data_IF_544255337768
#
_entry.id   IF_544255337768
#
_cell.length_a   1.000
_cell.length_b   1.000
_cell.length_c   1.000
_cell.angle_alpha   90.00
_cell.angle_beta   90.00
_cell.angle_gamma   90.00
#
_symmetry.space_group_name_H-M   'P 1'
#
loop_
_entity.id
_entity.type
_entity.pdbx_description
1 polymer ?
#
# COMPACT_ATOMS: atom_id res chain seq x y z
N UNK A 1 21.23 9.22 -12.78
CA UNK A 1 21.55 8.76 -11.07
C UNK A 1 22.80 9.11 -10.93
N UNK A 2 23.29 9.49 -9.99
CA UNK A 2 24.82 10.10 -9.52
C UNK A 2 25.20 8.72 -9.58
N UNK A 3 26.34 8.37 -9.90
CA UNK A 3 27.22 7.21 -10.33
C UNK A 3 28.14 7.00 -9.35
N UNK A 4 27.70 7.26 -8.10
CA UNK A 4 28.21 7.02 -6.67
C UNK A 4 27.22 6.51 -5.37
N UNK A 5 26.20 6.34 -5.86
CA UNK A 5 25.57 6.65 -4.55
C UNK A 5 24.52 5.24 -5.42
N UNK A 6 23.50 4.48 -4.51
CA UNK A 6 22.46 3.93 -4.79
C UNK A 6 21.53 3.80 -3.63
N UNK A 7 20.45 4.86 -4.10
CA UNK A 7 19.58 5.54 -2.85
C UNK A 7 18.39 4.70 -2.68
N UNK A 8 18.03 3.98 -1.39
CA UNK A 8 16.67 3.53 -1.37
C UNK A 8 15.79 4.41 -0.11
N UNK A 9 14.11 4.43 -0.50
CA UNK A 9 13.93 5.16 -0.11
C UNK A 9 12.67 4.37 0.52
N UNK A 10 12.37 3.75 1.93
CA UNK A 10 11.80 3.18 2.56
C UNK A 10 10.60 3.68 3.79
N UNK A 11 9.64 3.29 4.10
CA UNK A 11 9.01 4.09 5.70
C UNK A 11 8.45 2.79 6.07
N UNK A 12 7.87 3.04 7.33
CA UNK A 12 6.93 2.23 8.21
C UNK A 12 8.01 0.92 8.52
N UNK A 13 7.41 0.37 9.53
CA UNK A 13 7.92 -1.25 9.57
C UNK A 13 8.30 -2.29 8.71
N UNK A 14 8.00 -2.21 7.85
CA UNK A 14 7.85 -2.86 6.81
C UNK A 14 9.22 -2.63 5.69
N UNK A 15 8.36 -1.72 5.05
CA UNK A 15 9.33 -1.32 3.75
C UNK A 15 10.97 -1.12 4.26
N UNK A 16 11.06 0.02 5.47
CA UNK A 16 12.76 0.31 5.92
C UNK A 16 13.32 -0.70 6.13
N UNK A 17 13.07 -2.72 7.12
CA UNK A 17 13.37 -2.85 6.95
C UNK A 17 13.95 -3.64 5.81
N UNK A 18 12.94 -3.95 4.45
CA UNK A 18 13.27 -4.48 3.32
C UNK A 18 14.18 -4.41 2.90
N UNK A 19 14.02 -2.58 2.81
CA UNK A 19 15.51 -1.74 1.55
C UNK A 19 16.80 -1.92 2.52
N UNK A 20 16.51 -2.03 3.74
CA UNK A 20 17.89 -2.20 4.58
C UNK A 20 18.39 -3.62 4.71
N UNK A 21 17.96 -4.45 4.24
CA UNK A 21 18.22 -5.73 4.36
C UNK A 21 18.88 -6.01 2.49
N UNK A 22 18.11 -4.61 1.43
CA UNK A 22 18.61 -5.38 0.24
C UNK A 22 20.21 -4.43 0.29
N UNK A 23 20.00 -3.48 0.57
CA UNK A 23 21.19 -2.15 0.78
C UNK A 23 22.56 -2.97 2.09
N UNK A 24 21.81 -4.01 2.97
CA UNK A 24 23.20 -4.49 3.34
C UNK A 24 23.84 -5.45 2.37
N UNK A 25 23.06 -6.22 2.07
CA UNK A 25 23.54 -7.11 1.10
C UNK A 25 24.49 -6.30 -0.31
N UNK A 26 23.42 -5.19 -1.10
CA UNK A 26 24.74 -4.91 -1.86
C UNK A 26 26.00 -4.06 -1.74
N UNK A 27 25.85 -3.24 -0.09
CA UNK A 27 26.61 -2.75 -0.03
C UNK A 27 27.63 -3.69 1.08
N UNK A 28 27.95 -4.69 1.34
CA UNK A 28 28.20 -5.27 2.24
C UNK A 28 29.30 -6.54 1.41
N UNK A 29 28.90 -8.01 1.52
CA UNK A 29 29.81 -8.91 1.83
C UNK A 29 30.13 -9.48 -0.07
N UNK A 30 29.48 -9.13 -0.39
CA UNK A 30 29.59 -9.25 -2.59
C UNK A 30 29.87 -8.17 -3.03
N UNK A 31 30.05 -6.90 -2.59
CA UNK A 31 30.65 -5.94 -3.66
C UNK A 31 30.10 -6.74 -4.87
N UNK A 32 28.66 -6.40 -5.12
CA UNK A 32 28.22 -6.58 -7.13
C UNK A 32 28.37 -5.33 -7.47
N UNK A 33 28.08 -4.16 -6.74
CA UNK A 33 27.87 -2.89 -7.31
C UNK A 33 29.57 -2.37 -8.13
N UNK A 34 29.79 -1.23 -8.61
CA UNK A 34 30.51 -0.88 -9.55
C UNK A 34 31.15 -0.45 -8.22
N UNK A 35 32.77 -0.20 -8.61
CA UNK A 35 33.69 -0.19 -7.46
C UNK A 35 33.32 1.27 -6.67
N UNK A 36 33.51 1.44 -5.63
CA UNK A 36 33.36 3.06 -4.76
C UNK A 36 31.98 3.28 -4.98
N UNK A 37 30.66 2.59 -5.59
CA UNK A 37 29.45 2.94 -5.62
C UNK A 37 29.19 2.30 -4.22
N UNK A 38 28.45 3.59 -3.14
CA UNK A 38 27.81 3.36 -1.75
C UNK A 38 26.24 3.09 -2.22
N UNK A 39 26.23 2.57 -0.90
CA UNK A 39 24.42 2.09 -0.51
C UNK A 39 23.71 3.11 0.55
N UNK A 40 22.41 3.62 0.02
CA UNK A 40 21.99 4.56 1.55
C UNK A 40 20.72 4.15 1.43
N UNK A 41 19.90 3.98 2.59
CA UNK A 41 18.48 3.59 2.64
C UNK A 41 17.40 4.93 3.62
N UNK A 42 16.64 5.72 3.03
CA UNK A 42 16.37 7.02 3.51
C UNK A 42 14.80 6.39 4.17
N UNK A 43 14.57 7.09 5.27
CA UNK A 43 13.19 6.93 6.14
C UNK A 43 12.38 7.38 5.80
N UNK A 44 11.14 7.23 5.40
CA UNK A 44 10.54 8.62 5.29
C UNK A 44 8.88 7.91 6.23
N UNK A 45 8.28 9.04 6.80
CA UNK A 45 6.95 8.59 7.56
C UNK A 45 5.83 7.38 6.68
N UNK A 46 5.24 6.70 7.71
CA UNK A 46 4.38 5.79 6.99
C UNK A 46 3.23 6.20 6.21
N UNK A 47 3.40 5.87 4.80
CA UNK A 47 2.21 6.55 4.20
C UNK A 47 3.23 7.47 3.00
N UNK A 48 3.95 8.48 3.72
CA UNK A 48 4.29 9.22 2.71
C UNK A 48 5.30 8.83 1.27
N UNK A 49 5.77 7.66 1.56
CA UNK A 49 7.12 6.94 0.36
C UNK A 49 5.54 6.56 -0.78
N UNK A 50 4.69 6.65 -0.61
CA UNK A 50 3.18 6.05 -1.55
C UNK A 50 3.20 6.84 -2.85
N UNK A 51 2.96 7.40 -2.61
CA UNK A 51 3.03 9.17 -4.16
C UNK A 51 4.18 9.32 -4.17
N UNK A 52 4.83 9.97 -3.21
CA UNK A 52 6.14 10.78 -3.06
C UNK A 52 7.20 10.21 -3.35
N UNK A 53 7.18 8.94 -3.29
CA UNK A 53 8.48 7.61 -3.82
C UNK A 53 8.40 8.08 -5.56
N UNK A 54 7.16 7.44 -5.87
CA UNK A 54 7.01 7.39 -7.16
C UNK A 54 7.53 8.57 -8.28
N UNK A 55 7.14 9.88 -7.77
CA UNK A 55 7.43 11.07 -8.02
C UNK A 55 9.36 11.57 -7.79
N UNK A 56 9.62 11.37 -6.80
CA UNK A 56 11.31 11.10 -6.21
C UNK A 56 12.31 10.03 -7.16
N UNK A 57 11.76 8.98 -7.37
CA UNK A 57 12.34 8.46 -8.32
C UNK A 57 12.23 8.42 -9.59
N UNK A 58 11.46 8.68 -10.14
CA UNK A 58 10.87 9.69 -11.85
C UNK A 58 11.91 10.97 -11.80
N UNK A 59 12.01 11.65 -10.67
CA UNK A 59 13.29 12.70 -10.95
C UNK A 59 14.03 12.79 -10.72
N UNK A 60 14.90 11.31 -10.03
CA UNK A 60 16.01 10.93 -10.10
C UNK A 60 16.69 11.49 -8.23
N UNK A 61 15.59 11.54 -7.33
CA UNK A 61 16.26 12.08 -6.42
C UNK A 61 16.11 10.70 -5.51
N UNK A 62 15.78 9.53 -5.47
CA UNK A 62 16.31 8.23 -5.03
C UNK A 62 16.17 7.21 -6.27
N UNK A 63 16.47 6.23 -5.98
CA UNK A 63 16.84 5.15 -6.90
C UNK A 63 15.82 3.83 -7.06
N UNK A 64 15.45 3.48 -5.91
CA UNK A 64 14.70 2.47 -5.46
C UNK A 64 13.62 2.93 -4.32
N UNK A 65 12.23 2.59 -4.97
CA UNK A 65 11.26 2.73 -4.44
C UNK A 65 10.13 2.09 -4.04
N UNK A 66 8.98 1.29 -2.93
CA UNK A 66 7.90 0.83 -2.85
C UNK A 66 7.10 1.36 -2.46
N UNK A 67 6.01 1.47 -3.44
CA UNK A 67 4.51 1.75 -3.49
C UNK A 67 3.56 0.36 -2.83
N UNK A 68 2.35 0.62 -2.30
CA UNK A 68 0.97 0.03 -2.04
C UNK A 68 -0.49 0.91 -2.17
N UNK A 69 -1.65 0.53 -2.46
CA UNK A 69 -1.46 -0.96 -3.46
C UNK A 69 -0.85 -0.34 -4.69
N UNK A 70 -0.10 -1.82 -5.17
CA UNK A 70 0.48 -1.69 -6.63
C UNK A 70 0.39 -1.23 -7.27
N UNK A 71 -0.91 -0.96 -8.12
CA UNK A 71 -1.26 -0.36 -8.83
C UNK A 71 -1.57 0.92 -8.91
N UNK A 72 -1.48 1.76 -8.21
CA UNK A 72 -0.48 3.06 -8.32
C UNK A 72 0.36 3.37 -9.05
N UNK A 73 1.30 2.28 -9.08
CA UNK A 73 2.15 2.85 -9.83
C UNK A 73 1.79 3.00 -11.22
N UNK A 74 0.69 1.73 -11.81
CA UNK A 74 0.21 1.98 -13.20
C UNK A 74 -0.75 3.39 -13.11
N UNK A 75 -1.46 3.69 -12.42
CA UNK A 75 -1.79 5.56 -12.29
C UNK A 75 -0.46 6.21 -12.40
N UNK A 76 0.58 6.42 -11.88
CA UNK A 76 1.69 6.69 -12.55
C UNK A 76 2.59 6.83 -13.60
N UNK A 77 2.37 5.59 -14.36
CA UNK A 77 2.81 5.41 -15.63
C UNK A 77 1.39 6.25 -16.38
N UNK A 78 0.92 6.20 -16.64
CA UNK A 78 -0.95 6.83 -17.13
C UNK A 78 -0.55 8.31 -16.98
N UNK A 79 -0.18 8.71 -15.81
CA UNK A 79 -0.13 10.61 -15.28
C UNK A 79 -1.80 10.92 -14.76
N UNK A 80 -2.15 9.64 -14.40
CA UNK A 80 -3.69 9.96 -13.67
C UNK A 80 -3.63 10.39 -11.89
N UNK A 81 -4.38 11.10 -11.84
CA UNK A 81 -4.75 11.34 -10.05
C UNK A 81 -4.44 10.13 -9.40
N UNK A 82 -3.24 10.39 -8.16
CA UNK A 82 -2.85 11.91 -7.91
C UNK A 82 -1.86 12.34 -8.48
N UNK A 83 -1.53 11.94 -9.75
CA UNK A 83 0.48 12.12 -10.81
C UNK A 83 -0.89 13.45 -11.82
N UNK A 84 0.36 14.42 -11.63
CA UNK A 84 -0.38 15.40 -12.65
C UNK A 84 0.23 15.41 -14.52
N UNK A 85 0.91 14.30 -14.28
CA UNK A 85 1.94 13.82 -15.90
C UNK A 85 2.40 12.05 -15.90
N UNK A 86 2.54 11.63 -16.71
CA UNK A 86 3.04 10.30 -17.02
C UNK A 86 4.25 10.51 -16.23
N UNK A 87 4.70 9.54 -15.25
CA UNK A 87 6.28 8.92 -14.71
C UNK A 87 7.22 7.93 -15.35
N UNK A 88 7.87 7.85 -15.71
CA UNK A 88 8.93 6.65 -16.36
C UNK A 88 9.67 6.03 -15.29
N UNK A 89 8.45 4.90 -15.19
CA UNK A 89 8.82 3.86 -13.91
C UNK A 89 8.72 2.25 -14.47
N UNK A 90 10.00 1.54 -14.01
CA UNK A 90 9.62 0.26 -14.42
C UNK A 90 9.60 -0.86 -12.94
N UNK A 91 9.40 -1.90 -12.64
CA UNK A 91 9.25 -2.75 -12.15
C UNK A 91 10.53 -3.39 -11.79
N UNK A 92 10.66 -3.92 -10.32
CA UNK A 92 12.02 -4.99 -10.04
C UNK A 92 11.02 -5.91 -9.44
N UNK A 93 10.40 -5.98 -8.93
CA UNK A 93 9.54 -6.95 -7.97
C UNK A 93 8.13 -6.35 -7.28
N UNK A 94 7.17 -7.39 -6.89
CA UNK A 94 5.57 -7.43 -6.84
C UNK A 94 5.84 -8.29 -5.79
N UNK A 95 5.85 -7.62 -4.55
CA UNK A 95 5.86 -8.79 -3.20
C UNK A 95 4.43 -9.06 -2.38
N UNK A 96 4.07 -10.49 -2.16
CA UNK A 96 2.89 -11.20 -2.28
C UNK A 96 2.27 -10.23 -0.53
N UNK A 97 1.41 -8.93 -0.53
CA UNK A 97 0.81 -8.39 0.18
C UNK A 97 -0.48 -8.82 -0.41
N UNK A 98 -1.25 -9.34 0.70
CA UNK A 98 -3.05 -9.14 0.08
C UNK A 98 -3.84 -8.38 1.17
N UNK A 99 -4.46 -7.08 0.34
CA UNK A 99 -4.56 -6.24 1.83
C UNK A 99 -6.49 -5.64 0.85
N UNK A 100 -7.01 -5.43 1.51
CA UNK A 100 -8.47 -4.60 0.93
C UNK A 100 -8.50 -2.83 1.96
N UNK A 101 -9.36 -2.20 0.72
CA UNK A 101 -9.62 -1.02 1.94
C UNK A 101 -11.30 -1.66 2.34
N UNK A 102 -11.01 -0.94 3.73
CA UNK A 102 -12.14 -1.31 4.84
C UNK A 102 -12.63 0.18 4.96
N UNK A 103 -14.51 0.36 4.88
CA UNK A 103 -15.16 0.98 5.16
C UNK A 103 -16.13 0.33 6.74
N UNK A 104 -15.80 0.99 7.68
CA UNK A 104 -17.09 0.28 8.98
C UNK A 104 -17.27 1.16 9.52
N UNK A 105 -18.33 0.79 10.10
CA UNK A 105 -19.18 1.66 10.43
C UNK A 105 -19.56 1.43 12.02
N UNK A 106 -20.10 1.59 13.41
CA UNK A 106 -20.63 1.09 14.32
C UNK A 106 -22.01 0.67 13.76
N UNK A 107 -22.29 -0.73 14.55
CA UNK A 107 -23.65 -1.19 14.48
C UNK A 107 -24.86 -0.38 14.65
N UNK A 108 -24.75 0.22 15.89
CA UNK A 108 -25.65 0.91 16.79
C UNK A 108 -25.93 2.69 15.90
N UNK A 109 -25.19 2.94 15.26
CA UNK A 109 -25.73 3.86 14.51
C UNK A 109 -26.57 3.72 13.25
N UNK A 110 -27.31 2.40 13.00
CA UNK A 110 -27.80 2.38 12.35
C UNK A 110 -27.79 2.12 10.74
N UNK A 111 -26.71 3.18 10.32
CA UNK A 111 -26.11 3.13 8.77
C UNK A 111 -25.71 1.55 7.63
N UNK A 112 -26.15 1.29 6.38
CA UNK A 112 -25.76 0.36 6.31
C UNK A 112 -24.82 0.37 4.55
N UNK A 113 -25.31 1.66 4.34
CA UNK A 113 -24.42 1.93 2.61
C UNK A 113 -23.90 3.21 3.31
N UNK A 114 -23.12 3.99 1.46
CA UNK A 114 -22.72 5.39 1.50
C UNK A 114 -23.77 6.42 1.49
N UNK A 115 -25.06 5.62 1.16
CA UNK A 115 -25.97 6.75 0.83
C UNK A 115 -26.75 7.04 1.87
N UNK A 116 -26.82 5.95 2.75
CA UNK A 116 -27.53 6.17 4.22
C UNK A 116 -26.80 7.30 4.72
N UNK A 117 -25.29 7.81 4.81
CA UNK A 117 -24.14 8.49 5.56
C UNK A 117 -24.49 9.31 4.44
N UNK A 118 -25.21 9.81 3.42
CA UNK A 118 -25.36 10.92 2.29
C UNK A 118 -26.55 11.37 2.50
N UNK A 119 -27.81 10.55 2.84
CA UNK A 119 -28.63 10.92 2.78
C UNK A 119 -29.28 11.56 4.06
N UNK A 120 -28.93 11.28 5.02
CA UNK A 120 -29.05 11.17 6.88
C UNK A 120 -28.06 12.63 7.12
N UNK A 121 -27.35 12.91 6.06
CA UNK A 121 -26.03 14.10 6.87
C UNK A 121 -25.31 13.58 7.96
N UNK A 122 -25.31 12.44 8.11
CA UNK A 122 -24.63 11.81 9.25
C UNK A 122 -23.50 12.38 9.40
N UNK A 123 -23.37 13.07 10.59
CA UNK A 123 -22.28 14.02 11.24
C UNK A 123 -21.15 12.69 11.91
N UNK A 124 -20.42 11.94 11.08
CA UNK A 124 -20.03 10.67 11.57
C UNK A 124 -18.23 11.06 12.34
N UNK A 125 -18.09 10.87 13.56
CA UNK A 125 -16.40 10.65 13.81
C UNK A 125 -15.41 9.92 13.53
N UNK A 126 -14.91 9.91 12.00
CA UNK A 126 -14.44 8.94 10.86
C UNK A 126 -12.95 9.23 11.26
N UNK A 127 -12.70 8.02 11.77
CA UNK A 127 -11.21 7.32 11.81
C UNK A 127 -10.94 7.15 10.79
N UNK A 128 -9.33 7.46 9.85
CA UNK A 128 -8.51 7.53 9.02
C UNK A 128 -7.32 8.07 9.13
N UNK A 129 -6.58 7.40 7.72
CA UNK A 129 -5.21 7.70 8.25
C UNK A 129 -4.75 9.36 8.30
N UNK A 130 -3.46 9.56 8.26
CA UNK A 130 -3.37 11.01 8.39
C UNK A 130 -3.49 11.00 6.73
N UNK A 131 -4.51 12.25 6.33
CA UNK A 131 -4.39 12.31 4.76
C UNK A 131 -3.22 13.88 4.31
N UNK A 132 -2.37 14.50 5.34
CA UNK A 132 -1.15 15.36 5.47
C UNK A 132 -0.06 14.59 4.95
N UNK A 133 -0.03 12.96 5.36
CA UNK A 133 0.97 11.92 5.26
C UNK A 133 0.91 11.68 3.36
N UNK A 134 -0.33 12.22 2.73
CA UNK A 134 -0.48 11.09 1.52
C UNK A 134 -0.83 10.33 1.35
N UNK A 135 -1.14 9.73 2.38
CA UNK A 135 -1.73 7.89 2.73
C UNK A 135 -2.78 7.11 1.66
N UNK A 136 -2.10 6.50 1.21
CA UNK A 136 -3.17 6.00 0.16
C UNK A 136 -4.37 5.37 0.62
N UNK A 137 -4.64 5.02 2.04
CA UNK A 137 -5.98 4.43 2.42
C UNK A 137 -6.89 6.20 2.77
N UNK A 138 -6.28 7.04 3.15
CA UNK A 138 -7.21 7.88 3.34
C UNK A 138 -7.06 8.83 2.03
N UNK A 139 -6.73 8.85 0.89
CA UNK A 139 -6.97 9.34 -0.65
C UNK A 139 -8.17 8.71 -1.37
N UNK A 140 -8.47 6.93 -0.71
CA UNK A 140 -9.26 6.25 -0.96
C UNK A 140 -10.30 6.44 -0.50
N UNK A 141 -10.48 6.77 0.44
CA UNK A 141 -11.50 6.91 1.54
C UNK A 141 -11.86 8.52 0.81
N UNK A 142 -11.76 9.31 0.89
CA UNK A 142 -11.67 10.58 0.02
C UNK A 142 -12.38 10.23 -0.96
N UNK A 143 -11.50 9.66 -2.11
CA UNK A 143 -11.74 9.04 -2.92
C UNK A 143 -13.44 8.40 -3.58
N UNK A 144 -13.72 7.64 -2.43
CA UNK A 144 -14.62 6.71 -2.85
C UNK A 144 -16.01 7.28 -2.03
N UNK A 145 -15.99 8.10 -1.05
CA UNK A 145 -16.75 8.94 -0.31
C UNK A 145 -16.88 10.20 -1.35
N UNK A 146 -16.43 10.90 -2.44
CA UNK A 146 -16.43 11.68 -3.41
C UNK A 146 -17.36 11.18 -4.50
N UNK A 147 -17.02 10.06 -5.06
CA UNK A 147 -17.99 9.31 -5.81
C UNK A 147 -19.25 9.34 -5.70
N UNK A 148 -19.64 8.98 -4.38
CA UNK A 148 -20.90 9.60 -3.84
C UNK A 148 -21.31 10.83 -3.88
N UNK A 149 -20.85 11.37 -4.04
CA UNK A 149 -21.34 13.00 -3.50
C UNK A 149 -20.89 13.95 -2.57
N UNK A 150 -19.96 13.34 -0.80
CA UNK A 150 -19.59 14.00 -0.06
C UNK A 150 -18.29 13.69 0.14
N UNK A 151 -17.57 14.01 0.88
CA UNK A 151 -16.03 14.01 1.17
C UNK A 151 -15.97 14.12 2.83
N UNK A 152 -14.71 14.30 3.16
CA UNK A 152 -14.56 14.51 4.66
C UNK A 152 -14.95 16.02 5.44
N UNK A 153 -14.80 16.94 4.29
CA UNK A 153 -14.79 18.42 4.55
C UNK A 153 -16.93 18.20 4.45
N UNK A 154 -17.52 17.76 3.60
CA UNK A 154 -18.72 17.58 4.47
C UNK A 154 -19.59 16.58 5.41
N UNK A 155 -18.54 15.98 5.27
CA UNK A 155 -19.31 15.13 7.38
C UNK A 155 -18.51 16.19 8.03
N UNK A 156 -17.70 17.22 8.22
CA UNK A 156 -17.41 17.87 9.33
C UNK A 156 -18.52 19.47 8.95
N UNK A 157 -18.51 19.35 8.32
CA UNK A 157 -20.10 21.00 8.08
C UNK A 157 -21.28 20.10 8.28
N UNK A 158 -21.58 18.98 8.52
CA UNK A 158 -22.78 18.22 8.98
C UNK A 158 -22.77 18.22 10.63
N UNK A 159 -21.38 18.45 11.32
CA UNK A 159 -21.17 18.52 12.56
C UNK A 159 -20.42 17.35 12.80
N UNK A 160 -19.81 16.39 11.83
CA UNK A 160 -19.15 15.39 12.22
C UNK A 160 -17.76 15.92 13.08
N UNK A 161 -16.50 14.76 12.66
CA UNK A 161 -15.02 14.61 12.80
C UNK A 161 -14.21 13.80 12.30
N UNK A 162 -13.34 14.55 11.22
CA UNK A 162 -12.56 13.71 10.83
C UNK A 162 -11.28 13.06 11.65
N UNK A 163 -11.15 11.61 12.60
CA UNK A 163 -10.47 11.57 13.33
C UNK A 163 -8.88 11.37 12.27
N UNK A 164 -8.09 12.19 12.20
CA UNK A 164 -6.94 12.38 11.05
C UNK A 164 -5.48 10.74 12.00
N UNK A 165 -6.15 9.95 12.47
CA UNK A 165 -4.83 8.78 13.27
C UNK A 165 -6.05 7.87 13.12
N UNK A 166 -4.89 6.31 13.27
CA UNK A 166 -5.75 5.37 13.12
C UNK A 166 -6.36 5.00 14.97
N UNK A 167 -7.29 4.43 15.43
CA UNK A 167 -7.33 4.29 16.30
C UNK A 167 -6.54 3.42 17.19
N UNK A 168 -6.03 3.83 18.14
CA UNK A 168 -4.84 3.74 19.23
C UNK A 168 -5.90 1.93 19.92
N UNK A 169 -4.22 1.19 20.05
CA UNK A 169 -4.07 -0.04 20.74
C UNK A 169 -3.93 0.26 22.14
N UNK A 170 -4.67 -0.20 23.16
CA UNK A 170 -4.02 0.15 24.77
C UNK A 170 -2.67 -1.01 24.41
N UNK A 171 -1.65 -0.43 25.71
CA UNK A 171 -0.79 -0.88 25.92
C UNK A 171 -0.35 -2.38 26.26
N UNK A 172 0.25 -3.60 25.78
CA UNK A 172 -0.05 -4.17 25.98
C UNK A 172 -0.28 -5.50 25.04
N UNK A 173 -0.91 -5.26 23.93
CA UNK A 173 -1.74 -5.96 23.77
C UNK A 173 -3.39 -6.17 23.56
N UNK A 174 -3.50 -5.22 24.34
CA UNK A 174 -4.95 -5.36 25.42
C UNK A 174 -6.17 -5.14 23.96
N UNK A 175 -7.29 -5.65 24.45
CA UNK A 175 -8.52 -6.03 23.21
C UNK A 175 -9.36 -4.69 22.99
N UNK A 176 -8.90 -3.53 24.52
CA UNK A 176 -9.86 -2.28 23.48
C UNK A 176 -8.97 -1.09 22.83
N UNK A 177 -10.37 -0.38 21.99
CA UNK A 177 -9.65 0.58 21.39
C UNK A 177 -9.55 1.35 22.23
N UNK A 178 -8.73 2.78 22.19
CA UNK A 178 -8.80 4.14 23.30
C UNK A 178 -9.62 5.20 23.25
N UNK A 179 -9.97 4.97 21.49
CA UNK A 179 -10.66 6.28 21.15
C UNK A 179 -12.31 5.77 20.77
N UNK A 180 -12.80 7.11 20.91
CA UNK A 180 -14.25 7.18 20.26
C UNK A 180 -14.45 7.73 19.32
N UNK A 181 -15.14 6.55 17.63
CA UNK A 181 -14.93 6.54 17.05
C UNK A 181 -16.46 6.22 16.09
N UNK A 182 -17.22 7.03 15.30
CA UNK A 182 -18.09 6.23 14.82
C UNK A 182 -17.96 5.12 13.56
N UNK A 183 -17.07 5.50 12.82
CA UNK A 183 -16.44 4.86 11.67
C UNK A 183 -14.98 4.61 11.54
N UNK A 184 -14.45 3.69 11.12
CA UNK A 184 -13.06 3.55 10.37
C UNK A 184 -12.91 3.35 9.09
N UNK A 185 -12.38 4.42 8.06
CA UNK A 185 -12.05 4.36 6.94
C UNK A 185 -10.71 4.09 6.94
N UNK A 186 -10.07 2.44 6.18
CA UNK A 186 -8.56 2.57 6.13
C UNK A 186 -8.40 1.24 5.83
N UNK A 187 -7.13 0.98 5.45
CA UNK A 187 -6.55 -0.42 4.65
C UNK A 187 -6.04 -1.48 6.01
N UNK A 188 -4.87 -2.10 5.11
CA UNK A 188 -4.22 -3.27 6.00
C UNK A 188 -5.31 -4.34 6.94
N UNK A 189 -5.99 -4.47 6.35
CA UNK A 189 -6.52 -5.90 6.49
C UNK A 189 -6.30 -7.08 7.63
N UNK A 190 -4.69 -7.33 7.14
CA UNK A 190 -4.24 -8.55 7.89
C UNK A 190 -4.22 -8.21 9.63
N UNK A 191 -3.92 -6.56 9.80
CA UNK A 191 -3.16 -5.88 10.56
C UNK A 191 -4.07 -6.47 12.09
N UNK A 192 -3.41 -6.78 13.08
CA UNK A 192 -3.85 -7.23 14.72
C UNK A 192 -4.73 -5.77 14.95
N UNK A 193 -4.70 -4.58 14.34
CA UNK A 193 -5.80 -3.91 14.88
C UNK A 193 -7.30 -4.09 14.37
N UNK A 194 -7.06 -4.60 12.96
CA UNK A 194 -8.65 -4.73 12.69
C UNK A 194 -9.06 -6.26 13.50
N UNK A 195 -8.39 -7.25 13.73
CA UNK A 195 -8.40 -8.18 14.72
C UNK A 195 -8.90 -7.96 15.91
N UNK A 196 -8.57 -6.76 16.58
CA UNK A 196 -8.82 -6.74 17.55
C UNK A 196 -10.05 -5.59 18.22
N UNK A 197 -10.24 -4.96 16.73
CA UNK A 197 -11.44 -3.98 16.50
C UNK A 197 -13.05 -5.12 16.52
N UNK A 198 -12.93 -6.52 15.39
CA UNK A 198 -13.83 -6.78 15.04
C UNK A 198 -14.21 -7.86 16.10
N UNK A 199 -13.56 -8.10 17.06
CA UNK A 199 -13.40 -8.89 17.96
C UNK A 199 -14.17 -8.26 19.56
N UNK A 200 -14.17 -6.95 20.09
CA UNK A 200 -14.20 -5.58 20.43
C UNK A 200 -16.00 -4.96 20.61
N UNK A 201 -15.70 -4.81 18.82
CA UNK A 201 -16.87 -3.84 18.41
C UNK A 201 -17.54 -4.07 17.53
N UNK A 202 -19.03 -4.23 17.49
CA UNK A 202 -19.89 -3.78 17.02
C UNK A 202 -19.93 -3.70 15.60
N UNK A 203 -19.37 -3.83 14.63
CA UNK A 203 -19.15 -3.22 12.98
C UNK A 203 -20.39 -3.85 12.08
N UNK A 204 -20.52 -2.68 11.10
CA UNK A 204 -21.02 -3.30 9.76
C UNK A 204 -20.09 -2.66 8.64
N UNK A 205 -19.79 -3.25 7.96
CA UNK A 205 -18.74 -3.48 6.95
C UNK A 205 -19.90 -2.47 5.74
N UNK A 206 -19.07 -1.43 5.07
CA UNK A 206 -20.16 -0.83 4.04
C UNK A 206 -19.34 -1.68 2.79
N UNK A 207 -20.30 -1.89 1.89
CA UNK A 207 -20.07 -2.22 -0.18
C UNK A 207 -20.05 -0.94 -0.64
N UNK A 208 -19.14 -1.08 -1.29
CA UNK A 208 -19.38 0.00 -2.19
C UNK A 208 -20.17 -0.57 -3.61
N UNK A 209 -21.01 0.26 -3.66
CA UNK A 209 -21.86 0.01 -5.17
C UNK A 209 -21.19 -0.35 -6.49
N UNK A 210 -22.28 -0.56 -7.20
CA UNK A 210 -21.73 -0.97 -8.44
C UNK A 210 -21.26 -0.19 -9.60
N UNK A 211 -22.24 0.88 -9.70
CA UNK A 211 -22.04 2.14 -10.15
C UNK A 211 -20.43 3.14 -9.86
N UNK A 212 -20.23 2.99 -8.72
CA UNK A 212 -19.36 3.58 -8.29
C UNK A 212 -17.92 2.57 -8.58
N UNK A 213 -17.94 1.52 -7.89
CA UNK A 213 -16.97 0.53 -8.43
C UNK A 213 -16.58 0.52 -10.27
N UNK A 214 -17.96 0.82 -10.62
CA UNK A 214 -17.08 0.79 -12.33
C UNK A 214 -16.98 2.47 -12.45
N UNK A 215 -17.35 3.23 -11.91
CA UNK A 215 -16.57 4.26 -12.42
C UNK A 215 -14.94 5.13 -11.51
N UNK A 216 -14.69 4.14 -10.37
CA UNK A 216 -13.26 4.32 -10.35
C UNK A 216 -12.52 2.90 -11.06
N UNK A 217 -13.12 1.89 -11.54
CA UNK A 217 -12.29 1.33 -12.37
C UNK A 217 -11.65 2.08 -13.52
N UNK A 218 -12.54 2.98 -14.25
CA UNK A 218 -12.43 3.48 -15.34
C UNK A 218 -11.20 4.36 -15.06
N UNK A 219 -11.21 4.96 -13.53
CA UNK A 219 -10.06 5.83 -13.22
C UNK A 219 -9.10 4.87 -13.10
N UNK A 220 -8.72 3.68 -12.94
CA UNK A 220 -7.50 2.80 -13.11
C UNK A 220 -7.31 2.09 -11.76
N UNK A 221 -8.65 2.54 -10.67
CA UNK A 221 -8.63 1.65 -9.62
C UNK A 221 -9.14 0.09 -9.41
N UNK A 222 -8.53 -0.99 -8.94
CA UNK A 222 -8.97 -1.67 -8.94
C UNK A 222 -9.94 -2.61 -7.94
N UNK A 223 -11.13 -2.86 -8.39
CA UNK A 223 -11.52 -3.72 -7.09
C UNK A 223 -10.95 -4.86 -6.39
N UNK A 224 -11.95 -4.73 -4.77
CA UNK A 224 -11.33 -5.92 -4.45
C UNK A 224 -12.69 -6.56 -3.69
N UNK A 225 -12.57 -7.53 -2.98
CA UNK A 225 -13.97 -8.02 -2.23
C UNK A 225 -13.07 -8.57 -0.83
N UNK A 226 -13.83 -8.44 0.53
CA UNK A 226 -13.71 -9.04 1.46
C UNK A 226 -14.67 -10.27 1.46
N UNK A 227 -13.91 -11.63 1.85
CA UNK A 227 -14.84 -12.44 1.89
C UNK A 227 -15.90 -12.81 3.08
N UNK A 228 -16.75 -13.21 2.95
CA UNK A 228 -17.70 -13.59 4.13
C UNK A 228 -17.09 -14.11 5.36
N UNK A 229 -17.34 -13.97 6.32
CA UNK A 229 -17.13 -14.37 7.25
C UNK A 229 -15.00 -13.93 7.43
N UNK A 230 -15.18 -13.44 6.95
CA UNK A 230 -13.66 -12.80 7.27
C UNK A 230 -13.25 -12.46 8.46
N UNK A 231 -14.15 -11.54 8.69
CA UNK A 231 -14.54 -10.96 10.28
C UNK A 231 -15.92 -11.00 10.55
N UNK A 232 -16.17 -10.90 12.04
CA UNK A 232 -16.98 -10.92 12.70
C UNK A 232 -17.74 -9.75 12.09
N UNK A 233 -19.26 -10.05 11.70
CA UNK A 233 -20.06 -8.60 11.23
C UNK A 233 -20.08 -9.02 9.90
N UNK A 234 -19.37 -9.82 8.94
CA UNK A 234 -19.51 -9.57 7.27
C UNK A 234 -19.90 -11.26 7.08
N UNK A 235 -21.41 -10.98 6.73
CA UNK A 235 -22.69 -11.69 6.78
C UNK A 235 -22.59 -12.53 5.16
N UNK A 236 -22.02 -11.28 3.96
CA UNK A 236 -21.80 -11.48 2.97
C UNK A 236 -20.58 -10.71 2.18
N UNK A 237 -20.29 -11.09 0.95
CA UNK A 237 -19.04 -10.37 0.69
C UNK A 237 -19.15 -9.23 0.32
N UNK A 238 -18.71 -8.51 0.70
CA UNK A 238 -18.22 -7.11 0.67
C UNK A 238 -17.40 -6.30 -0.39
N UNK A 239 -18.30 -5.52 -1.08
CA UNK A 239 -17.58 -5.05 -2.20
C UNK A 239 -16.75 -3.56 -1.82
N UNK A 240 -15.59 -3.69 -2.64
CA UNK A 240 -14.29 -2.52 -1.82
C UNK A 240 -13.33 -2.81 -2.36
N UNK A 241 -12.33 -1.98 -2.49
CA UNK A 241 -10.82 -1.41 -3.48
C UNK A 241 -9.87 -3.13 -3.38
N UNK A 242 -9.07 -3.19 -3.98
CA UNK A 242 -8.05 -4.13 -3.84
C UNK A 242 -6.81 -3.10 -3.47
N UNK A 243 -6.27 -3.34 -2.03
CA UNK A 243 -5.28 -2.64 -1.67
C UNK A 243 -3.50 -3.82 -1.49
N UNK A 244 -4.04 -4.41 -2.38
CA UNK A 244 -2.69 -5.64 -2.43
C UNK A 244 -1.51 -5.16 -3.45
N UNK A 245 -0.67 -5.81 -3.02
CA UNK A 245 0.82 -5.90 -3.75
C UNK A 245 1.96 -4.74 -3.11
N UNK A 246 2.76 -5.05 -2.87
CA UNK A 246 3.91 -4.15 -2.49
C UNK A 246 4.96 -4.15 -4.11
N UNK A 247 5.04 -3.34 -4.44
CA UNK A 247 5.68 -2.96 -5.95
C UNK A 247 6.79 -2.27 -5.50
N UNK A 248 8.26 -2.77 -5.78
CA UNK A 248 9.45 -2.35 -5.65
C UNK A 248 9.21 -1.73 -7.24
N UNK A 249 9.95 -0.64 -7.08
CA UNK A 249 10.19 -0.02 -8.80
C UNK A 249 11.30 0.59 -8.70
N UNK A 250 11.76 1.28 -9.53
CA UNK A 250 12.75 2.20 -10.23
C UNK A 250 12.30 3.37 -11.17
N UNK A 251 13.21 4.20 -11.46
CA UNK A 251 13.49 5.05 -12.91
C UNK A 251 13.64 3.66 -14.07
N UNK A 252 13.05 4.40 -15.40
CA UNK A 252 13.16 3.73 -16.73
C UNK A 252 14.25 3.74 -17.18
N UNK A 253 15.04 5.02 -16.67
CA UNK A 253 16.11 5.54 -16.92
C UNK A 253 17.42 4.67 -16.11
N UNK A 254 17.56 3.75 -14.86
CA UNK A 254 18.49 2.97 -14.28
C UNK A 254 19.21 2.64 -14.96
N UNK A 255 20.17 2.49 -14.81
CA UNK A 255 21.17 1.07 -15.58
C UNK A 255 20.84 -0.18 -15.24
N UNK A 256 21.01 -0.91 -16.56
CA UNK A 256 20.32 -2.26 -16.45
C UNK A 256 20.87 -2.90 -15.48
N UNK A 257 22.77 -3.12 -15.81
CA UNK A 257 23.46 -3.85 -14.66
C UNK A 257 22.62 -3.33 -13.08
N UNK A 258 22.56 -2.63 -12.70
CA UNK A 258 22.20 -1.97 -11.50
C UNK A 258 20.58 -2.52 -10.96
N UNK A 259 19.96 -2.36 -12.41
CA UNK A 259 18.26 -3.30 -11.76
C UNK A 259 18.59 -4.76 -11.79
N UNK A 260 19.76 -5.16 -12.55
CA UNK A 260 20.22 -6.33 -12.46
C UNK A 260 20.33 -6.73 -11.11
N UNK A 261 21.28 -6.17 -10.58
CA UNK A 261 22.06 -6.22 -8.91
C UNK A 261 20.63 -6.45 -8.07
N UNK A 262 20.18 -5.23 -7.95
CA UNK A 262 18.65 -5.70 -7.38
C UNK A 262 18.21 -6.40 -7.57
N UNK A 263 17.50 -6.84 -8.57
CA UNK A 263 16.79 -8.19 -8.39
C UNK A 263 17.23 -9.36 -7.88
N UNK A 264 18.64 -9.77 -7.88
CA UNK A 264 19.09 -10.40 -7.79
C UNK A 264 19.92 -10.79 -6.17
N UNK A 265 19.83 -9.18 -5.59
CA UNK A 265 19.97 -8.98 -3.77
C UNK A 265 18.19 -9.98 -3.34
N UNK A 266 17.81 -9.14 -4.06
CA UNK A 266 16.23 -10.24 -3.84
C UNK A 266 16.19 -11.48 -3.54
N UNK A 267 16.37 -12.29 -4.82
CA UNK A 267 16.50 -13.50 -4.93
C UNK A 267 17.46 -14.33 -4.06
N UNK A 268 18.68 -13.08 -3.82
CA UNK A 268 19.97 -14.09 -2.92
C UNK A 268 19.38 -13.55 -1.26
N UNK A 269 18.27 -12.91 -0.85
CA UNK A 269 18.16 -12.58 0.16
C UNK A 269 16.44 -12.79 0.89
N UNK A 270 15.61 -13.53 -0.45
CA UNK A 270 14.41 -13.74 -0.30
C UNK A 270 13.88 -14.29 1.14
N UNK A 271 14.85 -15.76 1.57
CA UNK A 271 14.58 -16.36 2.60
C UNK A 271 14.35 -15.37 4.46
N UNK A 272 15.60 -14.64 3.86
CA UNK A 272 16.03 -13.61 5.36
C UNK A 272 14.60 -12.52 5.00
N UNK A 273 14.39 -12.01 4.04
CA UNK A 273 13.24 -11.04 3.73
C UNK A 273 12.04 -11.74 3.96
N UNK A 274 11.60 -12.91 4.19
CA UNK A 274 10.44 -13.63 4.11
C UNK A 274 10.58 -13.92 5.76
N UNK A 275 11.88 -13.90 6.16
CA UNK A 275 11.63 -14.16 7.76
C UNK A 275 11.61 -12.86 8.74
N UNK A 276 12.15 -12.21 8.29
CA UNK A 276 12.10 -10.35 8.62
C UNK A 276 10.43 -9.63 8.33
N UNK A 277 9.78 -10.10 7.36
CA UNK A 277 8.55 -9.80 6.49
C UNK A 277 7.35 -10.22 7.25
N UNK A 278 7.89 -11.77 7.81
CA UNK A 278 6.77 -12.48 8.00
C UNK A 278 6.35 -12.47 9.37
N UNK A 279 5.42 -11.44 9.74
CA UNK A 279 4.90 -11.29 11.10
C UNK A 279 3.31 -11.30 11.36
N UNK A 280 2.90 -11.66 12.70
CA UNK A 280 1.53 -12.00 12.92
C UNK A 280 1.06 -10.36 12.83
N UNK A 281 -0.37 -10.20 11.84
CA UNK A 281 -0.65 -8.59 11.85
C UNK A 281 0.59 -7.90 10.95
N UNK A 282 1.03 -8.15 10.38
CA UNK A 282 1.95 -7.46 9.16
C UNK A 282 2.48 -7.74 8.19
N UNK A 283 3.16 -7.22 7.23
CA UNK A 283 4.00 -7.56 6.34
C UNK A 283 3.65 -8.44 5.03
N UNK A 284 4.36 -9.53 4.62
CA UNK A 284 4.13 -10.24 3.51
C UNK A 284 3.26 -11.23 4.21
N UNK A 285 1.95 -11.34 3.33
CA UNK A 285 0.69 -12.61 3.45
C UNK A 285 1.34 -13.87 2.61
N UNK A 286 1.96 -13.64 1.47
CA UNK A 286 2.15 -14.88 0.90
C UNK A 286 3.78 -15.50 1.03
N UNK A 287 3.99 -16.44 0.10
CA UNK A 287 5.90 -16.11 0.08
C UNK A 287 6.52 -15.78 -0.63
N UNK A 288 7.55 -15.49 -0.74
CA UNK A 288 8.39 -15.05 -2.04
C UNK A 288 8.81 -16.04 -3.02
N UNK A 289 8.11 -15.59 -3.96
CA UNK A 289 8.59 -16.93 -4.95
C UNK A 289 8.89 -16.06 -6.33
N UNK A 290 10.58 -15.89 -6.99
CA UNK A 290 10.57 -15.31 -7.76
C UNK A 290 10.09 -15.27 -9.02
N UNK A 291 9.31 -15.91 -9.96
CA UNK A 291 8.33 -16.41 -10.72
C UNK A 291 6.96 -15.64 -10.64
N UNK A 292 6.63 -15.47 -9.11
CA UNK A 292 5.47 -14.40 -8.53
C UNK A 292 5.53 -13.23 -8.87
N UNK A 293 7.00 -12.87 -8.34
CA UNK A 293 7.48 -11.64 -7.88
C UNK A 293 7.73 -10.53 -9.34
N UNK A 294 7.75 -11.11 -10.60
CA UNK A 294 8.21 -10.65 -11.66
C UNK A 294 6.94 -10.90 -12.39
N UNK A 295 5.77 -11.91 -12.46
CA UNK A 295 4.57 -12.35 -13.48
C UNK A 295 3.38 -11.29 -12.62
N UNK A 296 2.96 -10.60 -11.35
CA UNK A 296 2.24 -10.22 -10.69
C UNK A 296 2.47 -8.77 -10.95
N UNK A 297 3.38 -8.28 -11.51
CA UNK A 297 3.54 -6.83 -11.83
C UNK A 297 2.70 -6.06 -12.61
N UNK A 298 1.79 -4.56 -12.15
CA UNK A 298 1.09 -3.78 -12.80
C UNK A 298 1.65 -3.42 -14.01
N UNK A 299 2.94 -3.35 -14.02
CA UNK A 299 3.58 -2.12 -14.82
C UNK A 299 4.64 -3.05 -15.33
N UNK A 300 5.45 -2.50 -16.62
CA UNK A 300 6.61 -3.11 -17.17
C UNK A 300 7.82 -3.48 -16.01
N UNK A 301 8.62 -4.19 -16.34
CA UNK A 301 9.69 -4.64 -15.62
C UNK A 301 10.70 -4.04 -16.41
N UNK A 302 11.66 -3.63 -15.40
CA UNK A 302 13.21 -3.09 -15.51
C UNK A 302 14.38 -4.41 -16.47
N UNK A 303 14.48 -3.76 -17.70
CA UNK A 303 15.32 -4.56 -18.75
C UNK A 303 16.19 -5.49 -17.65
N UNK A 304 17.09 -4.89 -16.86
CA UNK A 304 18.02 -5.42 -16.13
C UNK A 304 17.17 -6.27 -15.27
N UNK A 305 16.06 -6.14 -14.36
CA UNK A 305 15.33 -7.18 -13.83
C UNK A 305 14.47 -8.18 -14.55
N UNK A 306 14.48 -7.94 -15.58
CA UNK A 306 14.02 -8.66 -16.88
C UNK A 306 15.02 -9.87 -17.20
N UNK A 307 16.39 -9.29 -17.28
CA UNK A 307 17.56 -10.28 -18.03
C UNK A 307 17.58 -10.89 -17.06
N UNK A 308 17.80 -10.61 -15.47
CA UNK A 308 17.77 -11.57 -14.25
C UNK A 308 16.60 -12.47 -14.18
N UNK A 309 15.05 -12.58 -14.42
CA UNK A 309 14.17 -13.18 -14.29
C UNK A 309 14.60 -14.22 -15.48
N UNK A 310 15.03 -14.39 -16.51
CA UNK A 310 15.06 -14.86 -18.03
C UNK A 310 16.06 -15.96 -17.76
N UNK A 311 17.56 -15.35 -17.19
CA UNK A 311 18.44 -16.28 -17.39
C UNK A 311 18.58 -17.33 -15.79
N UNK A 312 17.99 -16.64 -14.64
CA UNK A 312 17.18 -17.48 -14.03
C UNK A 312 16.45 -19.05 -14.22
N UNK A 313 15.51 -18.79 -15.29
CA UNK A 313 14.76 -19.56 -15.69
C UNK A 313 13.57 -19.31 -15.50
N UNK A 314 13.32 -18.25 -14.30
CA UNK A 314 11.65 -17.28 -13.53
C UNK A 314 10.93 -16.73 -14.57
N UNK A 315 11.45 -16.36 -15.65
CA UNK A 315 10.64 -15.82 -17.25
C UNK A 315 10.53 -16.97 -18.19
N UNK A 316 9.48 -16.96 -18.93
CA UNK A 316 10.03 -17.16 -20.44
C UNK A 316 11.12 -15.87 -21.17
#
# INVERSE_FOLDING_TARGET
MNAQELRFIGSGVNWLPLCGQLALWLGGYYSVLPKGMRVSVTAMEPGESIFTGCREVAAGLYDVAITTPDWIASLALAGRAPFDKPLRLRAIANFPHDDRMIFAVRKSLGLRSFRDILDQRYPLKVSTPLRETNHSGAWAAERVMNAYGFGFDAIESWGGKVLRDRPRMLSGGGAAVSEDFDAIFDEAIMTLRWKTLTENEDLIFLSIDEDVLKQLEAEGWRRGVIPKNHFRGIDDDVQTLDFSGWLMFVSEDMPDDIAYFVTMAIDEQKEAIQRVMTRPGSGLTGKIEMPGLASSSPIPLHDGAMRYYREKGYLK
#
